data_IF_648595470435
#
_entry.id   IF_648595470435
#
_cell.length_a   1.000
_cell.length_b   1.000
_cell.length_c   1.000
_cell.angle_alpha   90.00
_cell.angle_beta   90.00
_cell.angle_gamma   90.00
#
_symmetry.space_group_name_H-M   'P 1'
#
loop_
_entity.id
_entity.type
_entity.pdbx_description
1 polymer ?
#
# COMPACT_ATOMS: atom_id res chain seq x y z
N UNK A 1 -32.28 8.89 -10.03
CA UNK A 1 -31.07 7.94 -8.58
C UNK A 1 -30.92 6.46 -9.81
N UNK A 2 -29.64 7.19 -9.73
CA UNK A 2 -28.85 5.66 -10.59
C UNK A 2 -28.99 4.27 -9.62
N UNK A 3 -29.59 3.85 -9.83
CA UNK A 3 -30.07 1.91 -9.18
C UNK A 3 -28.58 1.60 -8.57
N UNK A 4 -28.50 1.03 -7.67
CA UNK A 4 -27.76 0.73 -6.95
C UNK A 4 -26.54 -0.56 -6.78
N UNK A 5 -27.29 -1.55 -7.92
CA UNK A 5 -27.30 -2.81 -8.41
C UNK A 5 -26.12 -2.96 -9.38
N UNK A 6 -26.36 -1.40 -10.61
CA UNK A 6 -25.01 -1.39 -12.03
C UNK A 6 -23.75 -1.16 -10.94
N UNK A 7 -23.85 -0.39 -10.20
CA UNK A 7 -22.27 0.05 -10.00
C UNK A 7 -21.53 -0.64 -9.66
N UNK A 8 -21.81 -1.64 -8.57
CA UNK A 8 -20.59 -3.05 -8.07
C UNK A 8 -20.72 -3.76 -9.23
N UNK A 9 -21.58 -4.42 -10.61
CA UNK A 9 -21.15 -4.66 -11.45
C UNK A 9 -20.35 -4.04 -12.76
N UNK A 10 -20.95 -3.01 -12.57
CA UNK A 10 -20.30 -2.01 -13.59
C UNK A 10 -18.22 -2.21 -13.31
N UNK A 11 -18.23 -2.22 -11.57
CA UNK A 11 -16.73 -1.86 -11.00
C UNK A 11 -16.28 -3.16 -11.53
N UNK A 12 -16.23 -4.34 -11.12
CA UNK A 12 -15.93 -5.88 -11.81
C UNK A 12 -16.15 -5.62 -13.41
N UNK A 13 -16.43 -4.74 -14.11
CA UNK A 13 -16.35 -4.89 -15.91
C UNK A 13 -15.62 -3.67 -16.01
N UNK A 14 -15.39 -2.72 -15.27
CA UNK A 14 -15.27 -1.06 -15.77
C UNK A 14 -13.73 -1.14 -15.42
N UNK A 15 -12.80 -1.55 -14.14
CA UNK A 15 -12.19 -1.41 -14.02
C UNK A 15 -10.72 -1.37 -15.12
N UNK A 16 -9.87 0.23 -15.67
CA UNK A 16 -8.69 -0.28 -16.70
C UNK A 16 -8.20 -1.79 -15.85
N UNK A 17 -8.41 -2.93 -15.12
CA UNK A 17 -7.50 -3.49 -15.21
C UNK A 17 -7.91 -4.78 -16.08
N UNK A 18 -7.07 -5.24 -17.33
CA UNK A 18 -7.19 -6.21 -17.94
C UNK A 18 -7.15 -7.33 -17.38
N UNK A 19 -8.12 -8.94 -17.86
CA UNK A 19 -8.07 -10.32 -17.38
C UNK A 19 -6.50 -10.70 -17.80
N UNK A 20 -5.51 -9.86 -18.64
CA UNK A 20 -4.70 -10.71 -19.41
C UNK A 20 -3.89 -9.37 -20.32
N UNK A 21 -2.73 -9.70 -19.95
CA UNK A 21 -1.55 -8.23 -19.98
C UNK A 21 -0.81 -8.87 -21.58
N UNK A 22 -0.74 -8.53 -22.89
CA UNK A 22 0.29 -8.86 -23.76
C UNK A 22 1.52 -8.26 -23.59
N UNK A 23 2.32 -8.50 -24.84
CA UNK A 23 3.37 -7.81 -24.54
C UNK A 23 3.32 -6.81 -25.71
N UNK A 24 2.13 -6.23 -26.36
CA UNK A 24 2.03 -4.44 -26.87
C UNK A 24 1.36 -3.84 -25.40
N UNK A 25 0.58 -4.52 -23.98
CA UNK A 25 0.55 -4.14 -23.03
C UNK A 25 1.42 -3.79 -21.99
N UNK A 26 3.01 -3.95 -22.41
CA UNK A 26 3.78 -4.37 -20.97
C UNK A 26 4.87 -3.53 -21.36
N UNK A 27 5.67 -3.18 -20.57
CA UNK A 27 6.92 -3.17 -21.12
C UNK A 27 8.04 -3.20 -20.28
N UNK A 28 9.42 -3.79 -20.60
CA UNK A 28 10.73 -4.53 -19.85
C UNK A 28 11.43 -3.10 -19.28
N UNK A 29 11.59 -3.43 -18.11
CA UNK A 29 12.95 -2.15 -17.22
C UNK A 29 13.83 -3.18 -16.58
N UNK A 30 15.01 -2.11 -16.04
CA UNK A 30 15.94 -2.96 -15.57
C UNK A 30 14.94 -2.78 -14.21
N UNK A 31 16.16 -3.37 -13.11
CA UNK A 31 15.89 -3.31 -11.72
C UNK A 31 15.63 -2.32 -11.13
N UNK A 32 14.55 -1.90 -10.29
CA UNK A 32 14.13 -0.77 -9.75
C UNK A 32 15.22 0.02 -8.72
N UNK A 33 15.87 -1.40 -8.09
CA UNK A 33 16.87 -1.22 -7.23
C UNK A 33 18.47 -1.18 -7.51
N UNK A 34 18.97 -1.91 -8.32
CA UNK A 34 20.38 -1.88 -8.78
C UNK A 34 20.61 -2.00 -10.16
N UNK A 35 19.94 -1.41 -11.02
CA UNK A 35 19.85 -0.78 -12.42
C UNK A 35 20.38 -2.24 -13.50
N UNK A 36 20.21 -3.60 -12.64
CA UNK A 36 20.63 -4.47 -13.35
C UNK A 36 19.43 -5.17 -14.38
N UNK A 37 19.95 -5.74 -15.17
CA UNK A 37 19.12 -6.82 -15.89
C UNK A 37 19.28 -8.37 -15.81
N UNK A 38 19.73 -8.70 -14.70
CA UNK A 38 19.72 -10.05 -14.98
C UNK A 38 19.37 -10.79 -13.69
N UNK A 39 17.68 -11.45 -14.21
CA UNK A 39 16.82 -11.98 -13.25
C UNK A 39 16.64 -13.16 -14.17
N UNK A 40 15.72 -13.99 -12.64
CA UNK A 40 15.15 -15.00 -13.14
C UNK A 40 13.47 -14.96 -12.92
N UNK A 41 12.89 -15.89 -13.30
CA UNK A 41 11.39 -15.54 -13.56
C UNK A 41 10.62 -16.76 -12.28
N UNK A 42 9.78 -15.82 -11.74
CA UNK A 42 9.46 -16.90 -10.29
C UNK A 42 8.31 -17.20 -10.50
N UNK A 43 7.30 -16.72 -11.10
CA UNK A 43 5.95 -16.86 -11.14
C UNK A 43 5.49 -15.98 -12.70
N UNK A 44 4.07 -15.77 -12.85
CA UNK A 44 3.47 -15.44 -13.76
C UNK A 44 1.90 -15.20 -13.28
N UNK A 45 1.19 -14.13 -13.58
CA UNK A 45 0.38 -13.53 -13.32
C UNK A 45 -0.39 -12.43 -14.00
N UNK A 46 -1.88 -13.14 -15.03
CA UNK A 46 -2.86 -12.15 -15.58
C UNK A 46 -1.45 -11.81 -17.11
N UNK A 47 -0.70 -12.78 -16.94
CA UNK A 47 0.38 -12.37 -18.46
C UNK A 47 1.56 -11.89 -17.98
N UNK A 48 1.56 -10.82 -17.08
CA UNK A 48 2.78 -10.45 -16.50
C UNK A 48 3.77 -11.68 -16.05
N UNK A 49 5.32 -11.53 -15.89
CA UNK A 49 5.97 -12.07 -15.26
C UNK A 49 6.38 -11.39 -13.97
N UNK A 50 6.65 -12.62 -12.95
CA UNK A 50 7.10 -12.26 -11.55
C UNK A 50 8.97 -12.40 -12.03
N UNK A 51 9.44 -11.75 -11.88
CA UNK A 51 10.82 -11.56 -11.72
C UNK A 51 11.76 -11.77 -10.45
N UNK A 52 12.76 -11.96 -9.89
CA UNK A 52 13.16 -12.00 -9.22
C UNK A 52 15.04 -11.41 -9.24
N UNK A 53 15.53 -10.35 -9.18
CA UNK A 53 16.96 -9.81 -9.42
C UNK A 53 18.13 -10.55 -9.10
N UNK A 54 19.00 -11.42 -9.67
CA UNK A 54 19.96 -11.95 -9.76
C UNK A 54 21.18 -11.75 -8.77
N UNK A 55 20.95 -10.05 -8.63
CA UNK A 55 22.54 -9.36 -7.99
C UNK A 55 21.69 -8.64 -6.70
N UNK A 56 20.43 -8.45 -6.56
CA UNK A 56 19.85 -7.59 -5.21
C UNK A 56 18.75 -8.36 -4.53
N UNK A 57 18.10 -9.35 -5.14
CA UNK A 57 16.66 -10.19 -4.31
C UNK A 57 15.25 -9.62 -4.66
N UNK A 58 15.71 -7.94 -5.31
CA UNK A 58 14.53 -7.41 -5.21
C UNK A 58 13.69 -8.42 -6.26
N UNK A 59 12.16 -8.62 -5.76
CA UNK A 59 11.33 -8.96 -6.63
C UNK A 59 10.56 -7.73 -7.39
N UNK A 60 10.07 -8.16 -8.62
CA UNK A 60 9.43 -6.97 -9.77
C UNK A 60 8.78 -7.51 -10.33
N UNK A 61 7.75 -6.83 -10.98
CA UNK A 61 6.71 -7.16 -12.29
C UNK A 61 8.03 -6.86 -13.51
N UNK A 62 8.01 -7.97 -14.18
CA UNK A 62 9.18 -7.36 -15.95
C UNK A 62 8.62 -8.72 -16.63
N UNK A 63 7.63 -8.36 -17.72
CA UNK A 63 7.67 -7.03 -18.45
C UNK A 63 6.40 -6.22 -17.24
N UNK A 64 6.30 -4.86 -17.35
CA UNK A 64 4.93 -4.11 -15.79
C UNK A 64 4.55 -3.48 -17.23
N UNK A 65 3.18 -3.85 -16.75
CA UNK A 65 1.73 -2.80 -17.64
C UNK A 65 2.48 -1.36 -17.63
N UNK A 66 2.50 -0.48 -19.15
CA UNK A 66 2.89 0.38 -19.66
C UNK A 66 2.02 1.58 -18.60
N UNK A 67 1.22 1.17 -18.57
CA UNK A 67 0.42 2.16 -17.47
C UNK A 67 0.43 2.10 -15.76
N UNK A 68 1.18 1.74 -15.41
CA UNK A 68 0.99 1.01 -14.54
C UNK A 68 0.80 2.36 -13.41
N UNK A 69 1.14 2.91 -13.31
CA UNK A 69 0.96 4.26 -12.38
C UNK A 69 -0.03 4.95 -12.74
N UNK A 70 -0.73 5.21 -14.10
CA UNK A 70 -1.86 6.30 -14.51
C UNK A 70 -3.03 4.81 -14.23
N UNK A 71 -3.06 3.91 -14.44
CA UNK A 71 -4.19 2.82 -13.82
C UNK A 71 -4.55 2.82 -12.64
N UNK A 72 -3.73 2.98 -12.04
CA UNK A 72 -4.01 3.37 -10.30
C UNK A 72 -4.33 4.83 -10.47
N UNK A 73 -3.93 5.50 -10.85
CA UNK A 73 -4.46 7.25 -10.11
C UNK A 73 -5.59 7.32 -11.51
N UNK A 74 -6.29 6.30 -12.25
CA UNK A 74 -7.32 7.06 -12.96
C UNK A 74 -9.11 7.30 -11.84
N UNK A 75 -9.64 7.68 -13.09
CA UNK A 75 -10.91 7.70 -12.37
C UNK A 75 -11.22 6.53 -11.48
N UNK A 76 -11.72 6.27 -9.95
CA UNK A 76 -12.16 4.97 -9.86
C UNK A 76 -12.81 5.32 -9.22
N UNK A 77 -14.45 5.21 -9.69
CA UNK A 77 -15.92 5.16 -9.17
C UNK A 77 -15.83 4.25 -7.95
N UNK A 78 -14.95 3.55 -7.53
CA UNK A 78 -15.16 2.42 -6.42
C UNK A 78 -15.17 3.25 -5.35
N UNK A 79 -14.35 4.27 -5.31
CA UNK A 79 -13.87 4.57 -4.45
C UNK A 79 -14.87 5.91 -3.75
N UNK A 80 -15.75 6.46 -4.62
CA UNK A 80 -16.76 7.62 -4.72
C UNK A 80 -17.78 6.69 -4.13
N UNK A 81 -18.37 5.54 -4.53
CA UNK A 81 -19.60 4.65 -3.49
C UNK A 81 -18.94 4.75 -2.14
N UNK A 82 -17.94 4.48 -2.10
CA UNK A 82 -17.45 4.16 -0.37
C UNK A 82 -17.54 5.29 0.31
N UNK A 83 -17.26 6.26 -0.37
CA UNK A 83 -17.38 7.86 0.53
C UNK A 83 -18.78 8.36 0.26
N UNK A 84 -19.44 8.01 -0.27
CA UNK A 84 -20.98 8.63 -0.48
C UNK A 84 -21.69 7.73 0.66
N UNK A 85 -21.07 6.78 1.01
CA UNK A 85 -21.63 6.03 2.20
C UNK A 85 -21.02 6.41 3.78
N UNK A 86 -19.83 6.25 3.82
CA UNK A 86 -19.16 7.29 4.87
C UNK A 86 -19.15 8.56 5.00
N UNK A 87 -19.79 9.39 4.06
CA UNK A 87 -20.11 10.42 4.37
C UNK A 87 -21.61 11.23 4.69
N UNK A 88 -22.27 10.00 4.22
CA UNK A 88 -23.64 9.90 4.51
C UNK A 88 -23.69 9.64 6.28
N UNK A 89 -22.73 8.80 7.07
CA UNK A 89 -22.83 8.23 8.00
C UNK A 89 -23.60 6.89 8.63
N UNK A 90 -23.84 6.40 7.15
CA UNK A 90 -24.42 5.05 6.91
C UNK A 90 -23.40 4.03 7.51
N UNK A 91 -22.23 4.01 7.17
CA UNK A 91 -20.92 3.63 7.35
C UNK A 91 -19.53 3.49 7.40
N UNK A 92 -18.97 2.87 8.34
CA UNK A 92 -17.26 3.17 8.92
C UNK A 92 -16.45 2.99 7.89
N UNK A 93 -15.23 4.26 7.84
CA UNK A 93 -14.10 3.21 6.69
C UNK A 93 -13.59 2.03 7.59
N UNK A 94 -13.51 1.28 6.60
CA UNK A 94 -13.03 -0.43 6.96
C UNK A 94 -11.73 -0.51 7.56
N UNK A 95 -11.15 0.69 7.19
CA UNK A 95 -9.56 0.50 7.88
C UNK A 95 -9.12 1.78 9.01
N UNK A 96 -10.36 1.99 9.40
CA UNK A 96 -10.32 3.33 10.48
C UNK A 96 -9.60 2.84 11.27
N UNK A 97 -9.60 1.55 11.82
CA UNK A 97 -8.62 0.66 12.74
C UNK A 97 -7.57 0.62 12.81
N UNK A 98 -7.08 0.00 11.84
CA UNK A 98 -5.60 0.36 10.88
C UNK A 98 -4.88 1.50 10.99
N UNK A 99 -5.21 2.62 10.53
CA UNK A 99 -5.40 3.81 10.21
C UNK A 99 -4.79 4.25 12.33
N UNK A 100 -5.52 4.31 12.70
CA UNK A 100 -5.41 4.80 14.05
C UNK A 100 -4.06 3.95 15.20
N UNK A 101 -3.61 2.78 14.43
CA UNK A 101 -3.09 2.24 14.96
C UNK A 101 -1.65 2.19 14.55
N UNK A 102 -1.48 2.63 13.48
CA UNK A 102 -0.79 2.73 12.27
C UNK A 102 -0.07 4.01 12.74
N UNK A 103 -0.75 5.07 12.99
CA UNK A 103 -0.88 6.70 13.59
C UNK A 103 -0.49 6.38 15.18
N UNK A 104 -0.58 5.16 15.87
CA UNK A 104 -0.27 5.34 17.27
C UNK A 104 1.29 4.56 17.22
N UNK A 105 1.66 4.02 16.67
CA UNK A 105 2.86 3.72 16.07
C UNK A 105 3.83 5.06 15.93
N UNK A 106 3.22 5.31 14.92
CA UNK A 106 3.59 6.93 14.45
C UNK A 106 4.44 7.62 15.56
N UNK A 107 3.56 7.95 16.32
CA UNK A 107 3.50 8.55 17.96
C UNK A 107 4.16 8.24 18.40
N UNK A 108 4.66 7.30 18.57
CA UNK A 108 5.79 6.11 19.69
C UNK A 108 7.66 7.27 18.96
N UNK A 109 7.33 7.33 18.15
CA UNK A 109 8.55 7.92 17.06
C UNK A 109 8.49 9.67 17.35
N UNK A 110 7.31 10.04 16.41
CA UNK A 110 7.19 11.33 16.49
C UNK A 110 5.56 11.42 17.11
N UNK A 111 5.66 12.54 18.04
CA UNK A 111 4.46 12.27 18.89
C UNK A 111 3.34 13.76 18.07
N UNK A 112 3.62 14.13 17.49
CA UNK A 112 3.00 15.48 16.93
C UNK A 112 4.28 16.41 15.85
N UNK A 113 3.66 17.46 15.09
CA UNK A 113 4.30 17.51 13.59
C UNK A 113 3.58 17.76 12.74
N UNK A 114 4.43 18.53 11.48
CA UNK A 114 4.03 18.36 9.86
C UNK A 114 3.88 17.04 9.82
N UNK A 115 2.80 16.49 9.03
CA UNK A 115 3.03 14.99 8.64
C UNK A 115 2.40 15.19 7.16
N UNK A 116 2.87 14.77 5.79
CA UNK A 116 2.84 15.22 4.73
C UNK A 116 2.48 13.58 4.82
N UNK A 117 0.76 13.19 3.77
CA UNK A 117 0.71 12.21 3.50
C UNK A 117 0.63 12.13 1.40
N UNK A 118 1.53 10.86 1.43
CA UNK A 118 1.42 10.72 -0.02
C UNK A 118 0.65 9.82 -0.48
N UNK A 119 -0.06 10.26 -1.81
CA UNK A 119 -1.65 9.20 -2.41
C UNK A 119 -2.00 9.30 -1.53
N UNK A 120 -2.55 10.21 -0.85
CA UNK A 120 -3.34 10.34 0.20
C UNK A 120 -4.75 9.93 0.37
N UNK A 121 -5.43 9.41 -1.29
CA UNK A 121 -6.41 9.37 -2.08
C UNK A 121 -7.76 10.38 -1.37
N UNK A 122 -8.71 9.86 -1.09
CA UNK A 122 -9.91 10.02 -0.37
C UNK A 122 -9.90 11.55 0.89
N UNK A 123 -8.49 11.06 1.64
CA UNK A 123 -7.50 11.59 3.07
C UNK A 123 -8.48 10.95 4.35
N UNK A 124 -9.11 9.27 4.28
CA UNK A 124 -9.43 9.03 5.22
C UNK A 124 -7.95 8.57 6.40
N UNK A 125 -6.92 8.34 5.75
CA UNK A 125 -5.37 8.21 6.62
C UNK A 125 -5.60 9.84 7.35
N UNK A 126 -5.20 10.82 6.40
CA UNK A 126 -5.06 12.09 6.95
C UNK A 126 -6.05 12.93 7.72
N UNK A 127 -6.97 12.69 7.59
CA UNK A 127 -7.79 13.15 8.62
C UNK A 127 -7.94 12.18 9.80
N UNK A 128 -7.98 11.04 9.76
CA UNK A 128 -7.79 10.65 11.03
C UNK A 128 -5.98 10.92 11.89
N UNK A 129 -5.45 11.30 11.03
CA UNK A 129 -3.68 12.04 11.71
C UNK A 129 -4.15 13.52 11.96
N UNK A 130 -5.50 14.26 10.99
CA UNK A 130 -5.53 15.38 11.84
C UNK A 130 -6.12 15.25 13.20
N UNK A 131 -6.93 14.53 13.39
CA UNK A 131 -7.83 14.58 14.34
C UNK A 131 -6.99 13.96 15.40
N UNK A 132 -5.98 13.41 15.23
CA UNK A 132 -4.86 13.00 16.31
C UNK A 132 -3.97 14.05 17.38
N UNK A 133 -3.85 15.19 16.00
CA UNK A 133 -3.01 16.31 16.66
C UNK A 133 -2.57 16.27 15.53
N UNK A 134 -1.80 16.19 14.29
CA UNK A 134 -0.66 16.33 13.65
C UNK A 134 -1.00 17.87 12.65
N UNK A 135 -0.35 18.56 12.40
CA UNK A 135 -0.38 19.23 10.85
C UNK A 135 -0.23 18.35 9.63
N UNK A 136 -1.59 18.06 9.13
CA UNK A 136 -1.71 17.35 7.73
C UNK A 136 -1.67 18.37 6.80
N UNK A 137 -0.72 17.86 5.65
CA UNK A 137 -1.31 18.06 4.05
C UNK A 137 -0.58 16.91 3.61
N UNK A 138 -1.29 16.87 2.17
CA UNK A 138 -1.59 15.31 1.85
C UNK A 138 -1.03 15.80 0.17
N UNK A 139 -0.78 14.70 -0.74
CA UNK A 139 0.10 14.75 -2.15
C UNK A 139 -1.38 13.71 -2.71
N UNK A 140 -1.88 13.84 -3.46
CA UNK A 140 -2.80 13.05 -4.57
C UNK A 140 -2.77 13.71 -6.05
N UNK A 141 -2.30 12.52 -7.09
CA UNK A 141 -2.61 12.92 -8.65
C UNK A 141 -4.05 12.71 -8.40
N UNK A 142 -5.10 12.20 -8.34
CA UNK A 142 -6.11 11.77 -9.21
C UNK A 142 -6.65 13.42 -8.24
N UNK A 143 -7.54 14.55 -9.66
CA UNK A 143 -8.53 15.74 -9.23
C UNK A 143 -9.61 14.88 -8.43
N UNK A 144 -10.34 14.17 -8.78
CA UNK A 144 -11.66 13.97 -7.78
C UNK A 144 -11.14 13.53 -6.43
N UNK A 145 -10.16 12.53 -6.07
CA UNK A 145 -9.81 12.01 -5.07
C UNK A 145 -9.73 13.03 -4.54
N UNK A 146 -8.59 13.87 -4.90
CA UNK A 146 -7.75 15.42 -4.21
C UNK A 146 -9.12 16.51 -3.28
N UNK A 147 -9.96 16.17 -4.88
CA UNK A 147 -11.09 17.52 -4.48
C UNK A 147 -11.94 16.68 -3.08
N UNK A 148 -12.93 15.49 -3.04
CA UNK A 148 -13.21 14.78 -2.12
C UNK A 148 -12.62 14.94 -0.46
N UNK A 149 -11.35 14.78 -1.21
CA UNK A 149 -10.75 15.09 0.58
C UNK A 149 -10.70 16.27 0.93
N UNK A 150 -10.68 17.64 -0.17
CA UNK A 150 -10.33 19.07 0.43
C UNK A 150 -11.98 19.22 1.03
N UNK A 151 -13.25 18.62 0.15
CA UNK A 151 -14.44 18.87 0.80
C UNK A 151 -14.85 18.54 1.64
N UNK A 152 -14.68 17.34 1.88
CA UNK A 152 -14.95 16.56 2.62
C UNK A 152 -14.65 16.69 4.42
N UNK A 153 -13.26 17.01 4.64
CA UNK A 153 -12.59 16.96 5.77
C UNK A 153 -11.96 18.00 5.94
N UNK A 154 -11.89 19.30 5.24
CA UNK A 154 -11.25 19.98 5.39
C UNK A 154 -9.57 19.98 5.21
N UNK A 155 -8.94 19.47 4.40
CA UNK A 155 -7.86 19.04 4.27
C UNK A 155 -7.27 19.91 3.34
N UNK A 156 -5.82 20.16 3.27
CA UNK A 156 -4.89 20.85 2.13
C UNK A 156 -4.44 19.77 1.76
N UNK A 157 -4.47 19.54 0.56
CA UNK A 157 -3.79 18.10 -0.90
C UNK A 157 -3.39 19.16 -1.69
N UNK A 158 -2.37 18.50 -2.33
CA UNK A 158 -1.80 18.80 -3.30
C UNK A 158 -1.90 18.24 -4.67
N UNK A 159 -2.52 18.44 -5.79
CA UNK A 159 -3.34 17.56 -6.81
C UNK A 159 -2.28 17.58 -7.62
N UNK A 160 -1.05 16.75 -7.55
CA UNK A 160 0.16 16.34 -8.04
C UNK A 160 0.55 15.01 -7.59
N UNK A 161 1.77 14.49 -8.41
CA UNK A 161 2.84 13.54 -8.43
C UNK A 161 3.76 14.06 -7.15
N UNK A 162 3.99 13.54 -6.07
CA UNK A 162 4.84 13.95 -5.20
C UNK A 162 6.28 14.59 -5.37
N UNK A 163 7.04 14.44 -6.91
CA UNK A 163 8.07 14.98 -7.63
C UNK A 163 7.64 16.15 -8.28
N UNK A 164 6.43 16.25 -8.73
CA UNK A 164 5.88 17.67 -9.20
C UNK A 164 5.16 19.11 -8.64
N UNK A 165 4.85 18.25 -7.18
CA UNK A 165 4.03 19.17 -6.19
C UNK A 165 5.72 20.54 -5.85
N UNK A 166 4.81 21.18 -5.61
CA UNK A 166 5.74 22.76 -5.07
C UNK A 166 5.70 22.68 -3.51
N UNK A 167 6.41 21.71 -2.91
CA UNK A 167 6.52 21.68 -1.47
C UNK A 167 8.00 21.80 -0.84
N UNK A 168 7.66 22.60 0.48
CA UNK A 168 9.40 23.57 0.68
C UNK A 168 10.07 22.76 1.17
N UNK A 169 11.29 21.99 1.10
CA UNK A 169 12.86 21.13 1.64
C UNK A 169 12.61 21.66 3.25
N UNK A 170 12.96 20.36 3.55
CA UNK A 170 13.18 20.44 5.18
C UNK A 170 12.34 21.04 5.86
N UNK A 171 10.92 20.74 5.49
CA UNK A 171 10.19 20.98 6.32
C UNK A 171 8.83 20.32 7.03
N UNK A 172 9.12 18.80 7.02
CA UNK A 172 8.22 17.75 7.45
C UNK A 172 8.97 16.75 8.37
N UNK A 173 8.10 17.19 9.41
CA UNK A 173 8.69 15.93 10.62
C UNK A 173 8.47 14.45 10.22
N UNK A 174 7.38 14.56 9.36
CA UNK A 174 6.20 13.05 9.46
C UNK A 174 6.13 13.46 7.76
N UNK A 175 6.45 12.22 7.14
CA UNK A 175 6.20 11.49 5.35
C UNK A 175 5.55 10.35 5.52
N UNK A 176 4.53 10.07 4.73
CA UNK A 176 3.72 8.82 5.13
C UNK A 176 3.20 8.94 3.96
N UNK A 177 3.71 6.78 3.18
CA UNK A 177 3.82 6.10 2.37
C UNK A 177 3.20 5.08 2.27
N UNK A 178 1.71 5.14 3.33
CA UNK A 178 0.98 3.99 2.56
C UNK A 178 -0.14 2.91 2.01
N UNK A 179 0.55 1.91 1.40
CA UNK A 179 0.20 1.37 0.39
C UNK A 179 0.41 2.08 -0.86
N UNK A 180 1.55 2.84 -1.23
CA UNK A 180 1.96 3.78 -2.49
C UNK A 180 3.27 2.90 -2.83
N UNK A 181 4.10 2.50 -2.22
CA UNK A 181 5.56 2.56 -2.35
C UNK A 181 5.98 1.73 -3.52
N UNK A 182 4.77 0.47 -3.22
CA UNK A 182 4.69 -0.82 -4.04
C UNK A 182 3.87 -0.59 -5.90
N UNK A 183 3.70 0.78 -5.61
CA UNK A 183 2.88 1.54 -7.58
C UNK A 183 4.03 1.88 -7.86
N UNK A 184 4.55 2.26 -7.31
CA UNK A 184 5.57 3.35 -8.01
C UNK A 184 7.26 2.79 -8.59
N UNK A 185 7.28 3.30 -9.97
CA UNK A 185 8.01 2.71 -11.34
C UNK A 185 9.37 3.16 -10.66
N UNK A 186 9.79 3.99 -10.40
CA UNK A 186 10.92 4.20 -9.97
C UNK A 186 10.80 4.81 -8.45
N UNK A 187 11.22 3.81 -7.53
CA UNK A 187 11.06 3.89 -6.17
C UNK A 187 12.18 4.93 -5.35
N UNK A 188 13.65 4.79 -6.38
CA UNK A 188 14.73 5.71 -5.63
C UNK A 188 14.10 7.43 -5.77
N UNK A 189 13.32 8.15 -6.94
CA UNK A 189 13.09 9.11 -6.94
C UNK A 189 12.07 10.10 -5.74
N UNK A 190 11.10 8.69 -5.69
CA UNK A 190 10.55 9.03 -4.59
C UNK A 190 10.73 9.25 -3.57
N UNK A 191 12.24 8.45 -2.66
CA UNK A 191 13.12 8.52 -1.93
C UNK A 191 13.26 9.67 -1.75
N UNK A 192 14.48 9.96 -3.04
CA UNK A 192 15.05 10.87 -2.91
C UNK A 192 14.54 12.21 -2.46
N UNK A 193 13.12 12.17 -3.32
CA UNK A 193 12.25 13.69 -2.99
C UNK A 193 11.86 13.65 -1.40
N UNK A 194 10.93 12.63 -0.95
CA UNK A 194 11.23 12.20 0.40
C UNK A 194 12.01 12.98 1.54
N UNK A 195 13.63 12.37 1.01
CA UNK A 195 14.51 12.81 1.65
C UNK A 195 14.46 14.25 1.53
N UNK A 196 14.60 15.22 0.73
CA UNK A 196 14.86 17.00 0.00
C UNK A 196 14.01 17.20 1.59
N UNK A 197 12.25 16.86 1.36
CA UNK A 197 11.10 17.25 1.78
C UNK A 197 11.36 17.20 3.77
N UNK A 198 11.77 16.14 4.15
CA UNK A 198 11.90 15.88 5.33
C UNK A 198 12.52 16.54 6.13
N UNK A 199 12.62 17.41 7.67
CA UNK A 199 13.55 17.56 8.25
C UNK A 199 14.38 16.40 8.85
N UNK A 200 15.87 17.23 8.93
CA UNK A 200 17.07 16.22 9.88
C UNK A 200 16.47 15.50 10.84
N UNK A 201 15.63 15.64 11.28
CA UNK A 201 15.23 14.41 13.17
C UNK A 201 13.71 14.41 12.27
N UNK A 202 13.18 14.15 11.08
CA UNK A 202 12.09 13.64 10.82
C UNK A 202 12.23 12.23 10.51
N UNK A 203 11.17 11.68 10.11
CA UNK A 203 10.99 10.06 9.63
C UNK A 203 10.33 10.05 8.52
N UNK A 204 10.34 9.47 7.57
CA UNK A 204 9.58 8.42 6.34
C UNK A 204 8.92 7.11 7.10
N UNK A 205 7.34 7.34 7.09
CA UNK A 205 7.24 5.71 7.60
C UNK A 205 6.26 5.34 6.11
N UNK A 206 6.72 4.02 6.07
CA UNK A 206 6.23 3.38 4.25
C UNK A 206 5.35 2.16 4.87
N UNK A 207 4.17 1.76 4.52
CA UNK A 207 3.40 0.28 4.35
C UNK A 207 3.75 -0.13 3.05
N UNK A 208 4.30 -1.36 3.12
CA UNK A 208 3.60 -2.00 1.43
C UNK A 208 3.46 -3.53 2.17
N UNK A 209 2.58 -4.63 1.14
CA UNK A 209 2.74 -5.55 1.31
C UNK A 209 3.82 -6.25 1.18
N UNK A 210 4.01 -7.57 1.77
CA UNK A 210 5.26 -8.22 2.34
C UNK A 210 5.32 -9.28 1.13
N UNK A 211 6.91 -9.10 0.41
CA UNK A 211 7.36 -10.04 -0.53
C UNK A 211 7.58 -11.56 0.17
N UNK A 212 7.56 -11.55 1.01
CA UNK A 212 8.24 -13.11 1.51
C UNK A 212 6.98 -13.76 1.89
N UNK A 213 5.61 -12.80 2.71
CA UNK A 213 4.67 -13.57 2.70
C UNK A 213 3.75 -14.12 1.05
N UNK A 214 4.04 -13.22 -0.04
CA UNK A 214 3.53 -13.61 -1.52
C UNK A 214 4.84 -14.59 -2.08
N UNK A 215 6.02 -14.94 -1.84
CA UNK A 215 6.43 -16.05 -1.80
C UNK A 215 6.07 -17.14 -1.12
N UNK A 216 5.81 -17.08 -0.05
CA UNK A 216 5.27 -18.58 0.72
C UNK A 216 4.18 -18.85 -0.23
N UNK A 217 2.75 -17.52 -0.16
CA UNK A 217 1.35 -17.89 -0.70
C UNK A 217 2.44 -18.86 -2.09
N UNK A 218 2.98 -17.98 -3.08
CA UNK A 218 3.26 -18.93 -4.59
C UNK A 218 3.39 -20.32 -4.34
N UNK A 219 4.35 -20.78 -3.43
CA UNK A 219 5.09 -21.91 -3.09
C UNK A 219 4.23 -22.99 -2.64
N UNK A 220 3.29 -22.75 -1.48
CA UNK A 220 2.26 -23.51 -0.80
C UNK A 220 1.07 -23.74 -2.04
N UNK A 221 0.63 -22.67 -3.18
CA UNK A 221 -0.13 -22.60 -3.98
C UNK A 221 0.21 -23.87 -5.21
N UNK A 222 1.51 -23.61 -5.27
CA UNK A 222 2.49 -24.68 -6.18
C UNK A 222 2.29 -26.18 -5.66
N UNK A 223 2.26 -25.86 -4.87
CA UNK A 223 2.65 -27.71 -3.80
C UNK A 223 1.31 -28.18 -3.51
N UNK A 224 0.24 -27.74 -3.38
CA UNK A 224 -1.29 -28.02 -3.05
C UNK A 224 -1.92 -27.95 -4.08
N UNK A 225 -1.30 -27.53 -5.17
CA UNK A 225 -2.15 -27.31 -6.43
C UNK A 225 -3.61 -26.70 -6.75
N UNK A 226 -3.47 -25.81 -5.49
CA UNK A 226 -4.76 -24.48 -5.51
C UNK A 226 -4.39 -23.54 -6.09
N UNK A 227 -2.99 -22.92 -6.38
CA UNK A 227 -2.41 -21.54 -6.91
C UNK A 227 -2.77 -21.12 -8.51
N UNK A 228 -3.39 -22.18 -8.79
CA UNK A 228 -3.95 -21.72 -10.28
C UNK A 228 -4.75 -20.58 -10.12
N UNK A 229 -4.84 -19.25 -10.89
CA UNK A 229 -6.06 -18.33 -10.99
C UNK A 229 -5.94 -17.37 -9.36
N UNK A 230 -4.93 -17.69 -8.84
CA UNK A 230 -5.28 -17.04 -7.62
C UNK A 230 -4.38 -15.10 -7.76
N UNK A 231 -4.26 -14.39 -7.69
CA UNK A 231 -4.19 -13.04 -7.95
C UNK A 231 -3.28 -13.21 -6.48
N UNK A 232 -1.53 -13.26 -6.38
CA UNK A 232 -0.62 -13.12 -5.32
C UNK A 232 0.12 -12.16 -5.36
N UNK A 233 0.25 -11.76 -6.20
CA UNK A 233 1.24 -10.41 -6.58
C UNK A 233 0.14 -9.11 -6.67
N UNK A 234 -0.74 -9.07 -7.56
CA UNK A 234 -1.25 -7.92 -7.98
C UNK A 234 -0.88 -7.33 -8.90
N UNK A 235 0.17 -7.91 -9.81
CA UNK A 235 1.22 -7.39 -10.44
C UNK A 235 0.95 -6.48 -11.49
N UNK A 236 -0.35 -6.14 -11.73
CA UNK A 236 -0.81 -5.24 -12.65
C UNK A 236 -0.87 -3.84 -12.25
N UNK A 237 -0.85 -3.91 -10.61
CA UNK A 237 -0.64 -2.58 -9.64
C UNK A 237 0.75 -2.43 -8.95
N UNK A 238 0.62 -3.82 -8.40
CA UNK A 238 2.09 -3.70 -7.75
C UNK A 238 3.51 -3.97 -8.37
N UNK A 239 3.89 -2.99 -8.55
CA UNK A 239 5.01 -3.22 -10.19
C UNK A 239 6.58 -3.49 -9.21
N UNK A 240 6.56 -3.68 -7.58
CA UNK A 240 7.99 -3.66 -6.80
C UNK A 240 7.29 -4.76 -5.48
N UNK A 241 8.12 -5.86 -5.35
CA UNK A 241 7.56 -6.75 -4.05
C UNK A 241 8.44 -6.50 -3.27
N UNK A 242 8.22 -5.84 -1.80
CA UNK A 242 9.46 -5.65 -0.97
C UNK A 242 9.32 -6.89 0.31
N UNK A 243 10.90 -7.32 0.61
CA UNK A 243 10.86 -8.02 1.38
C UNK A 243 11.67 -7.13 2.19
N UNK A 244 12.07 -7.55 3.62
CA UNK A 244 12.61 -6.73 4.40
C UNK A 244 14.06 -6.48 4.56
N UNK A 245 15.01 -7.38 3.72
CA UNK A 245 15.93 -6.99 3.39
C UNK A 245 16.27 -6.17 2.04
N UNK A 246 15.04 -6.56 0.65
CA UNK A 246 15.60 -5.49 -0.36
C UNK A 246 14.89 -4.20 0.03
N UNK A 247 13.72 -3.79 0.98
CA UNK A 247 13.54 -2.67 1.09
C UNK A 247 14.78 -1.80 1.94
N UNK A 248 15.63 -2.21 3.29
CA UNK A 248 16.39 -1.79 3.73
C UNK A 248 17.65 -1.52 2.72
N UNK A 249 17.96 -2.50 1.94
CA UNK A 249 18.86 -1.60 1.02
C UNK A 249 18.25 -0.45 -0.24
N UNK A 250 16.82 -0.91 -0.25
CA UNK A 250 16.59 0.24 -1.38
C UNK A 250 16.95 2.05 -0.31
N UNK A 251 15.99 1.72 0.85
CA UNK A 251 16.65 3.03 1.72
C UNK A 251 17.63 3.66 2.20
N UNK A 252 18.92 2.71 2.70
CA UNK A 252 20.07 2.68 2.57
C UNK A 252 20.84 3.88 1.05
N UNK A 253 20.27 2.82 0.18
CA UNK A 253 20.25 3.38 -1.34
C UNK A 253 20.34 5.00 -1.44
N UNK A 254 19.30 5.48 -1.07
CA UNK A 254 18.28 6.78 -0.76
C UNK A 254 19.08 7.76 0.46
N UNK A 255 19.81 7.61 1.36
CA UNK A 255 20.66 7.57 2.29
C UNK A 255 19.83 7.68 3.66
N UNK A 256 18.25 6.81 3.47
CA UNK A 256 18.30 6.39 5.43
C UNK A 256 18.55 5.55 5.84
N UNK A 257 18.10 5.47 7.25
CA UNK A 257 18.36 4.38 8.10
C UNK A 257 17.17 3.73 8.08
N UNK A 258 16.80 2.24 8.03
CA UNK A 258 15.78 1.86 8.89
C UNK A 258 15.96 2.01 10.58
N UNK A 259 14.91 2.60 11.09
CA UNK A 259 14.78 2.87 12.61
C UNK A 259 14.47 1.84 13.00
N UNK A 260 13.02 1.29 12.40
CA UNK A 260 11.99 0.30 12.89
C UNK A 260 11.52 -0.70 11.30
N UNK A 261 11.40 -1.57 11.99
CA UNK A 261 10.35 -2.24 11.16
C UNK A 261 9.49 -3.84 11.89
N UNK A 262 8.25 -3.86 11.30
CA UNK A 262 7.09 -4.13 12.28
C UNK A 262 5.98 -4.80 11.33
N UNK A 263 5.36 -5.83 11.32
CA UNK A 263 4.21 -6.15 10.59
C UNK A 263 3.05 -5.74 11.61
N UNK A 264 2.13 -4.38 10.37
CA UNK A 264 1.20 -4.01 10.84
C UNK A 264 -0.14 -4.71 11.25
N UNK A 265 -1.26 -3.86 11.54
CA UNK A 265 -2.79 -4.88 11.32
C UNK A 265 -3.11 -5.15 10.26
N UNK A 266 -3.65 -6.73 9.92
CA UNK A 266 -4.56 -6.70 8.68
C UNK A 266 -5.50 -6.28 8.70
N UNK A 267 -5.00 -5.65 6.97
CA UNK A 267 -6.69 -4.88 6.94
C UNK A 267 -7.74 -5.68 6.54
N UNK A 268 -8.08 -6.93 6.01
CA UNK A 268 -9.22 -7.71 6.01
C UNK A 268 -9.38 -8.56 7.04
N UNK A 269 -8.96 -8.68 8.08
CA UNK A 269 -9.23 -9.88 8.99
C UNK A 269 -9.02 -8.76 10.81
N UNK A 270 -9.59 -8.05 10.90
CA UNK A 270 -9.88 -7.57 12.24
C UNK A 270 -11.19 -8.53 12.64
N UNK A 271 -11.01 -9.10 13.92
CA UNK A 271 -11.90 -9.72 14.75
C UNK A 271 -12.91 -8.72 14.60
N UNK A 272 -12.27 -7.62 15.22
CA UNK A 272 -13.75 -6.16 15.43
C UNK A 272 -14.41 -6.19 14.49
N UNK A 273 -14.05 -5.81 13.46
CA UNK A 273 -14.64 -5.58 11.85
C UNK A 273 -15.47 -6.48 11.49
N UNK A 274 -15.66 -7.35 12.21
CA UNK A 274 -16.56 -8.41 11.40
C UNK A 274 -17.72 -8.73 13.05
N UNK A 275 -17.56 -8.48 13.89
CA UNK A 275 -18.57 -7.70 15.37
C UNK A 275 -19.30 -6.96 15.20
N UNK A 276 -19.01 -6.09 14.61
CA UNK A 276 -19.21 -4.62 14.09
C UNK A 276 -20.94 -4.59 13.57
N UNK A 277 -20.39 -5.11 12.35
CA UNK A 277 -21.17 -4.96 11.13
C UNK A 277 -20.96 -4.18 10.43
N UNK A 278 -20.59 -3.07 10.41
CA UNK A 278 -21.36 -1.55 10.31
C UNK A 278 -19.40 -1.53 9.04
N UNK A 279 -18.65 -1.91 8.71
CA UNK A 279 -17.59 -1.50 7.63
C UNK A 279 -17.99 -1.88 6.23
N UNK A 280 -17.64 -0.93 5.07
CA UNK A 280 -18.18 -1.27 4.09
C UNK A 280 -17.98 -2.74 3.10
N UNK A 281 -16.80 -3.01 3.43
CA UNK A 281 -16.31 -4.03 2.98
C UNK A 281 -16.62 -5.83 3.46
N UNK A 282 -16.90 -5.35 4.60
CA UNK A 282 -17.52 -7.09 5.53
C UNK A 282 -19.04 -6.83 5.76
N UNK A 283 -19.72 -7.26 4.69
CA UNK A 283 -21.12 -7.31 4.50
C UNK A 283 -21.27 -8.78 5.65
N UNK A 284 -20.38 -9.97 5.27
CA UNK A 284 -20.90 -11.23 5.98
C UNK A 284 -20.75 -11.01 7.74
N UNK A 285 -21.95 -11.63 8.76
CA UNK A 285 -21.57 -11.75 9.53
C UNK A 285 -20.88 -12.66 10.20
N UNK A 286 -19.41 -12.38 11.01
CA UNK A 286 -18.59 -13.41 11.85
C UNK A 286 -18.95 -14.47 11.81
N UNK A 287 -20.47 -15.00 12.17
CA UNK A 287 -20.58 -16.32 12.41
C UNK A 287 -20.49 -17.04 11.14
N UNK A 288 -20.73 -16.50 10.01
CA UNK A 288 -20.72 -17.08 8.63
C UNK A 288 -19.32 -17.52 7.74
N UNK A 289 -18.05 -16.28 8.49
CA UNK A 289 -16.61 -16.47 7.78
C UNK A 289 -16.05 -16.82 9.30
N UNK A 290 -16.30 -17.41 10.07
CA UNK A 290 -15.44 -17.37 11.53
C UNK A 290 -14.40 -18.07 11.30
N UNK A 291 -14.17 -19.01 10.76
CA UNK A 291 -13.01 -20.08 10.25
C UNK A 291 -11.80 -19.25 9.48
N UNK A 292 -12.57 -18.53 8.51
CA UNK A 292 -11.31 -17.26 7.92
C UNK A 292 -10.55 -16.61 8.54
N UNK A 293 -11.72 -15.92 9.59
CA UNK A 293 -10.98 -15.06 10.61
C UNK A 293 -10.10 -15.35 11.49
N UNK A 294 -10.69 -16.19 11.99
CA UNK A 294 -9.38 -16.99 13.15
C UNK A 294 -8.32 -16.88 12.34
N UNK A 295 -8.66 -17.83 11.69
CA UNK A 295 -7.35 -18.17 10.58
C UNK A 295 -5.89 -17.51 10.33
N UNK A 296 -7.01 -16.24 9.53
CA UNK A 296 -5.91 -14.77 9.52
C UNK A 296 -5.15 -14.34 10.74
N UNK A 297 -6.05 -13.67 11.91
CA UNK A 297 -5.52 -13.73 12.90
C UNK A 297 -4.37 -14.40 13.62
N UNK A 298 -4.71 -15.36 13.56
CA UNK A 298 -3.57 -16.94 13.67
C UNK A 298 -2.36 -16.50 13.04
N UNK A 299 -2.47 -16.62 11.97
CA UNK A 299 -1.16 -15.93 10.96
C UNK A 299 -0.43 -15.04 11.16
N UNK A 300 -1.13 -13.56 11.75
CA UNK A 300 -1.07 -12.59 12.02
C UNK A 300 0.09 -12.44 12.95
N UNK A 301 -0.52 -13.54 14.22
CA UNK A 301 0.34 -13.28 15.76
C UNK A 301 1.62 -14.39 15.45
N UNK A 302 1.37 -14.97 14.58
CA UNK A 302 2.76 -16.20 14.08
C UNK A 302 3.54 -15.16 13.21
N UNK A 303 3.02 -14.89 12.52
CA UNK A 303 3.66 -14.08 11.16
C UNK A 303 4.57 -12.50 12.05
N UNK A 304 4.14 -12.13 13.29
CA UNK A 304 4.90 -10.92 14.39
C UNK A 304 5.46 -11.92 15.07
N UNK A 305 5.35 -12.89 15.94
CA UNK A 305 6.66 -13.48 16.76
C UNK A 305 7.76 -13.99 15.30
N UNK A 306 7.14 -14.55 13.93
CA UNK A 306 8.29 -15.03 13.44
C UNK A 306 9.13 -13.85 13.08
N UNK A 307 8.40 -12.91 12.81
CA UNK A 307 9.40 -11.30 12.42
C UNK A 307 10.21 -10.72 13.26
N UNK A 308 10.29 -10.84 14.75
CA UNK A 308 10.48 -10.64 16.21
C UNK A 308 11.44 -11.22 16.24
N UNK A 309 11.56 -12.34 15.81
CA UNK A 309 12.85 -13.32 16.07
C UNK A 309 13.54 -13.52 14.76
N UNK A 310 13.49 -13.02 13.72
CA UNK A 310 13.74 -13.51 12.68
C UNK A 310 14.11 -12.47 11.66
N UNK A 311 13.72 -11.37 11.49
CA UNK A 311 13.58 -9.85 11.07
C UNK A 311 12.93 -10.08 9.59
N UNK A 312 12.10 -11.11 9.37
CA UNK A 312 11.14 -11.76 7.91
C UNK A 312 9.81 -12.31 8.50
N UNK A 313 9.32 -12.49 7.93
CA UNK A 313 7.92 -13.22 8.15
C UNK A 313 6.99 -13.63 7.13
N UNK A 314 7.22 -15.20 7.24
CA UNK A 314 6.13 -15.83 5.64
C UNK A 314 5.00 -15.54 5.88
N UNK A 315 4.18 -15.33 7.06
CA UNK A 315 2.71 -14.98 7.55
C UNK A 315 2.34 -13.61 7.58
N UNK A 316 2.94 -12.32 7.61
CA UNK A 316 2.73 -10.56 8.23
C UNK A 316 1.94 -10.92 6.58
N UNK A 317 1.08 -10.35 5.86
CA UNK A 317 0.89 -9.92 4.82
C UNK A 317 1.23 -8.83 4.68
N UNK A 318 1.56 -7.73 5.54
CA UNK A 318 2.09 -6.50 4.97
C UNK A 318 3.30 -5.68 5.96
N UNK A 319 4.47 -4.93 5.88
CA UNK A 319 5.87 -4.55 6.53
C UNK A 319 4.90 -3.05 6.39
N UNK A 320 5.97 -2.60 7.66
CA UNK A 320 5.96 -1.18 7.90
C UNK A 320 7.10 -0.90 8.63
N UNK A 321 7.43 0.24 7.87
CA UNK A 321 9.18 0.64 7.77
C UNK A 321 8.94 2.09 8.38
N UNK A 322 9.90 2.58 9.45
CA UNK A 322 10.25 4.02 9.63
C UNK A 322 11.81 4.20 9.89
N UNK A 323 11.72 4.72 8.90
CA UNK A 323 13.38 5.10 8.05
C UNK A 323 13.27 6.98 8.89
N UNK A 324 14.63 6.88 9.25
CA UNK A 324 14.83 8.33 9.20
C UNK A 324 16.52 8.43 8.09
N UNK A 325 16.48 9.91 8.57
CA UNK A 325 18.41 10.20 7.37
C UNK A 325 19.53 9.72 8.38
N UNK A 326 20.29 9.09 6.92
CA UNK A 326 21.51 8.25 8.00
C UNK A 326 22.54 9.25 7.96
#
# INVERSE_FOLDING_TARGET
>A
MIEEKNIVEDYIRGGTQKNFYTEQDSVFCSCPLCDKNDYEKIDTEKGLSIVRCKNCELIYTNPRAIDAEKNYYGEVDIFYNEARLIFKGTKKHHRDKNYEYELEKIKQYKSKGRLLDVGTNMGFFLRKAKEMGFETEGVEPSPSLAEIARKSWDLTIHTAFLKEADLPENHYDIITLIDVFEHVTNPKDLLNRSYSLLKKDGIVVIKVPNGDYNLFKMKLGKITGKGKGMDIWDCYEHVVHYTPGTFRKMAENAGFKVKASFIPLPIHSPIWANLVGHYYQYPSPFILDWKRVLLRNLFFYIGRIEFGLFGKSRFGPDLMFIIEKG
#
